data_IF_648622500841
#
_entry.id   IF_648622500841
#
_cell.length_a   1.000
_cell.length_b   1.000
_cell.length_c   1.000
_cell.angle_alpha   90.00
_cell.angle_beta   90.00
_cell.angle_gamma   90.00
#
_symmetry.space_group_name_H-M   'P 1'
#
loop_
_entity.id
_entity.type
_entity.pdbx_description
1 polymer ?
#
# COMPACT_ATOMS: atom_id res chain seq x y z
N UNK A 1 8.05 -2.53 15.90
CA UNK A 1 8.15 -3.47 14.91
C UNK A 1 7.92 -4.89 15.84
N UNK A 2 6.90 -5.70 16.00
CA UNK A 2 6.28 -6.82 16.83
C UNK A 2 6.97 -7.60 15.96
N UNK A 3 8.24 -8.70 16.75
CA UNK A 3 9.09 -9.37 16.68
C UNK A 3 8.04 -10.50 16.50
N UNK A 4 7.66 -10.76 15.44
CA UNK A 4 7.06 -12.24 15.31
C UNK A 4 7.97 -13.55 15.50
N UNK A 5 8.03 -13.80 16.62
CA UNK A 5 8.87 -15.23 17.09
C UNK A 5 8.73 -16.66 16.31
N UNK A 6 9.67 -16.64 15.37
CA UNK A 6 10.04 -17.76 14.79
C UNK A 6 10.85 -18.62 15.13
N UNK A 7 10.46 -19.66 15.65
CA UNK A 7 11.30 -20.84 16.44
C UNK A 7 13.18 -21.17 16.32
N UNK A 8 12.87 -20.64 14.94
CA UNK A 8 14.13 -21.05 14.17
C UNK A 8 15.42 -20.25 14.91
N UNK A 9 15.73 -19.21 15.43
CA UNK A 9 16.72 -17.85 15.92
C UNK A 9 16.99 -17.86 17.64
N UNK A 10 16.14 -18.97 18.06
CA UNK A 10 16.56 -18.66 19.58
C UNK A 10 17.89 -18.66 20.48
N UNK A 11 18.74 -19.57 19.70
CA UNK A 11 20.16 -20.02 20.50
C UNK A 11 20.93 -18.57 19.92
N UNK A 12 20.91 -18.01 18.77
CA UNK A 12 21.79 -16.72 18.33
C UNK A 12 21.48 -15.51 19.17
N UNK A 13 19.94 -15.97 19.59
CA UNK A 13 19.30 -13.98 20.70
C UNK A 13 19.98 -14.64 21.49
N UNK A 14 20.47 -15.58 22.41
CA UNK A 14 20.77 -15.67 24.01
C UNK A 14 22.48 -15.77 24.09
N UNK A 15 23.24 -15.99 22.69
CA UNK A 15 23.88 -15.20 22.66
C UNK A 15 24.48 -14.06 22.42
N UNK A 16 23.68 -13.66 21.59
CA UNK A 16 23.87 -12.21 22.01
C UNK A 16 23.07 -11.15 23.05
N UNK A 17 22.37 -12.06 23.75
CA UNK A 17 22.20 -10.94 25.34
C UNK A 17 20.96 -10.17 25.13
N UNK A 18 20.16 -10.58 23.45
CA UNK A 18 18.88 -9.42 23.81
C UNK A 18 17.90 -9.45 24.91
N UNK A 19 17.24 -8.96 25.44
CA UNK A 19 16.22 -8.94 26.61
C UNK A 19 14.88 -8.39 25.95
N UNK A 20 14.78 -8.25 24.61
CA UNK A 20 13.47 -7.73 24.39
C UNK A 20 13.22 -6.37 24.60
N UNK A 21 11.93 -5.53 23.90
CA UNK A 21 12.15 -3.89 24.61
C UNK A 21 11.04 -3.75 25.22
N UNK A 22 9.92 -4.50 24.92
CA UNK A 22 8.52 -4.83 25.84
C UNK A 22 8.48 -5.29 26.94
N UNK A 23 7.68 -5.34 27.84
CA UNK A 23 7.78 -6.94 28.86
C UNK A 23 7.11 -8.00 28.59
N UNK A 24 6.31 -7.65 27.43
CA UNK A 24 5.23 -8.63 26.85
C UNK A 24 6.70 -9.51 25.66
N UNK A 25 7.80 -8.82 25.26
CA UNK A 25 8.67 -9.95 24.18
C UNK A 25 9.33 -10.97 25.48
N UNK A 26 9.67 -10.12 26.42
CA UNK A 26 10.54 -10.81 27.51
C UNK A 26 9.68 -12.18 28.06
N UNK A 27 8.60 -12.30 28.52
CA UNK A 27 7.38 -13.44 27.84
C UNK A 27 7.40 -14.24 27.27
N UNK A 28 7.13 -13.99 26.01
CA UNK A 28 7.52 -14.65 24.83
C UNK A 28 8.97 -15.06 24.48
N UNK A 29 9.99 -14.81 25.19
CA UNK A 29 11.25 -15.49 25.40
C UNK A 29 11.13 -16.27 26.48
N UNK A 30 10.67 -15.90 27.26
CA UNK A 30 10.44 -17.10 28.41
C UNK A 30 9.68 -18.58 27.91
N UNK A 31 8.97 -18.23 27.57
CA UNK A 31 7.79 -19.31 26.75
C UNK A 31 8.84 -20.06 26.06
N UNK A 32 9.38 -19.48 24.62
CA UNK A 32 10.43 -19.65 23.86
C UNK A 32 11.44 -21.22 24.43
N UNK A 33 12.04 -20.21 25.82
CA UNK A 33 12.98 -20.89 26.14
C UNK A 33 12.32 -22.31 26.88
N UNK A 34 11.49 -22.09 27.81
CA UNK A 34 10.46 -23.66 28.08
C UNK A 34 9.89 -24.50 27.19
N UNK A 35 10.10 -24.16 26.10
CA UNK A 35 9.81 -24.90 24.95
C UNK A 35 10.47 -25.32 24.25
N UNK A 36 11.93 -24.91 24.52
CA UNK A 36 13.28 -25.69 24.18
C UNK A 36 14.30 -26.73 25.20
N UNK A 37 13.19 -26.35 26.36
CA UNK A 37 13.79 -27.16 27.75
C UNK A 37 13.55 -28.43 27.54
N UNK A 38 12.09 -28.35 27.49
CA UNK A 38 11.33 -29.58 27.67
C UNK A 38 10.35 -29.96 26.20
N UNK A 39 10.31 -31.34 26.21
CA UNK A 39 9.53 -31.43 25.09
C UNK A 39 8.03 -32.58 25.60
N UNK A 40 8.04 -32.25 27.08
CA UNK A 40 6.65 -33.18 27.36
C UNK A 40 5.62 -32.13 27.40
N UNK A 41 4.38 -32.53 27.28
CA UNK A 41 3.72 -32.13 27.15
C UNK A 41 2.41 -30.89 28.14
N UNK A 42 2.80 -31.87 29.35
CA UNK A 42 2.87 -30.92 30.58
C UNK A 42 2.78 -29.61 30.94
N UNK A 43 4.79 -29.69 30.66
CA UNK A 43 5.68 -28.33 30.82
C UNK A 43 5.28 -27.73 29.62
N UNK A 44 4.57 -28.13 28.51
CA UNK A 44 4.49 -26.90 27.55
C UNK A 44 2.97 -26.36 27.17
N UNK A 45 2.35 -27.29 28.32
CA UNK A 45 0.99 -26.75 28.28
C UNK A 45 1.14 -25.66 29.64
N UNK A 46 1.95 -25.75 30.47
CA UNK A 46 2.13 -24.93 32.08
C UNK A 46 2.53 -23.23 31.31
N UNK A 47 4.08 -23.74 30.34
CA UNK A 47 4.22 -22.46 29.41
C UNK A 47 3.19 -21.40 28.43
N UNK A 48 2.55 -22.47 28.06
CA UNK A 48 1.25 -21.63 27.19
C UNK A 48 0.27 -21.12 28.04
N UNK A 49 0.21 -21.74 29.08
CA UNK A 49 -1.03 -20.94 30.25
C UNK A 49 -0.06 -19.64 30.80
N UNK A 50 0.68 -19.44 31.11
CA UNK A 50 1.68 -18.42 31.64
C UNK A 50 1.33 -17.59 31.30
N UNK A 51 1.65 -17.68 29.54
CA UNK A 51 2.23 -16.77 28.66
C UNK A 51 0.47 -16.15 28.47
N UNK A 52 -0.59 -16.87 28.54
CA UNK A 52 -1.32 -16.08 28.26
C UNK A 52 -2.01 -15.31 29.12
N UNK A 53 -1.84 -15.83 30.66
CA UNK A 53 -2.23 -15.12 31.45
C UNK A 53 -1.28 -13.36 31.52
N UNK A 54 0.05 -13.61 31.50
CA UNK A 54 0.81 -12.64 31.43
C UNK A 54 0.34 -11.29 30.45
N UNK A 55 0.16 -11.95 29.06
CA UNK A 55 -0.04 -11.36 28.09
C UNK A 55 -1.57 -10.84 28.10
N UNK A 56 -2.64 -11.11 29.07
CA UNK A 56 -3.84 -10.61 29.51
C UNK A 56 -3.12 -9.80 30.37
N UNK A 57 -2.80 -9.49 31.66
CA UNK A 57 -2.18 -8.65 32.09
C UNK A 57 -1.55 -7.51 31.97
N UNK A 58 -1.01 -7.86 30.23
CA UNK A 58 -0.46 -6.54 29.62
C UNK A 58 -1.74 -5.88 28.86
N UNK A 59 -2.85 -6.43 28.57
CA UNK A 59 -3.53 -5.86 27.91
C UNK A 59 -4.59 -5.08 28.65
N UNK A 60 -4.44 -5.53 29.87
CA UNK A 60 -5.21 -4.83 31.20
C UNK A 60 -4.28 -3.48 31.88
N UNK A 61 -3.01 -3.74 31.69
CA UNK A 61 -1.95 -2.90 32.23
C UNK A 61 -2.33 -1.20 32.14
N UNK A 62 -2.03 -0.16 33.04
CA UNK A 62 -2.26 1.50 32.74
C UNK A 62 -0.89 1.89 31.62
N UNK A 63 0.08 0.89 31.91
CA UNK A 63 1.42 1.51 31.41
C UNK A 63 1.61 0.86 30.31
N UNK A 64 1.16 -0.17 29.95
CA UNK A 64 1.36 -0.68 28.18
C UNK A 64 0.99 0.53 27.27
N UNK A 65 1.74 0.89 25.90
CA UNK A 65 1.60 1.02 24.82
C UNK A 65 0.40 1.02 23.97
N UNK A 66 -0.48 1.37 23.45
CA UNK A 66 -1.80 0.85 22.29
C UNK A 66 -1.34 -0.39 21.53
N UNK A 67 -0.07 -0.33 20.91
CA UNK A 67 0.18 -1.20 20.03
C UNK A 67 0.73 -2.67 20.81
N UNK A 68 1.24 -2.38 21.79
CA UNK A 68 1.50 -3.63 23.06
C UNK A 68 0.49 -4.39 23.01
N UNK A 69 -0.56 -3.77 23.87
CA UNK A 69 -2.15 -3.92 24.42
C UNK A 69 -2.41 -4.97 22.91
N UNK A 70 -2.09 -4.28 21.93
CA UNK A 70 -3.25 -5.14 20.59
C UNK A 70 -2.19 -6.26 20.49
N UNK A 71 -1.01 -6.47 20.48
CA UNK A 71 -0.19 -7.07 20.17
C UNK A 71 0.01 -8.81 21.57
N UNK A 72 -0.52 -8.45 22.83
CA UNK A 72 -0.74 -8.96 24.11
C UNK A 72 -2.41 -9.58 23.35
N UNK A 73 -3.39 -8.97 23.26
CA UNK A 73 -4.43 -9.52 22.94
C UNK A 73 -4.44 -10.35 21.80
N UNK A 74 -3.33 -10.03 20.79
CA UNK A 74 -3.59 -11.58 19.72
C UNK A 74 -2.48 -12.54 20.27
N UNK A 75 -1.50 -12.55 21.45
CA UNK A 75 -1.27 -13.37 22.03
C UNK A 75 -1.96 -14.10 22.47
N UNK A 76 -3.31 -13.81 23.63
CA UNK A 76 -4.29 -14.34 24.42
C UNK A 76 -4.74 -15.37 23.79
N UNK A 77 -5.31 -14.45 22.62
CA UNK A 77 -6.06 -14.93 21.45
C UNK A 77 -5.90 -16.44 21.23
N UNK A 78 -4.60 -16.15 20.34
CA UNK A 78 -3.87 -17.20 20.06
C UNK A 78 -3.42 -18.68 21.06
N UNK A 79 -3.24 -17.80 22.13
CA UNK A 79 -2.80 -19.15 23.08
C UNK A 79 -4.21 -19.92 23.86
N UNK A 80 -4.80 -18.92 23.77
CA UNK A 80 -6.51 -19.53 24.10
C UNK A 80 -6.81 -20.24 23.23
N UNK A 81 -6.79 -19.88 22.27
CA UNK A 81 -7.31 -20.98 20.65
C UNK A 81 -6.38 -22.48 20.63
N UNK A 82 -4.92 -22.28 21.34
CA UNK A 82 -4.12 -23.34 21.19
C UNK A 82 -4.64 -24.27 22.68
N UNK A 83 -4.49 -24.00 23.70
CA UNK A 83 -4.98 -24.30 24.58
C UNK A 83 -6.31 -24.96 24.76
N UNK A 84 -7.16 -24.72 23.77
CA UNK A 84 -8.57 -25.21 23.78
C UNK A 84 -8.68 -26.51 22.65
N UNK A 85 -7.63 -25.85 21.56
CA UNK A 85 -7.52 -27.41 20.30
C UNK A 85 -6.97 -28.41 21.09
N UNK A 86 -5.57 -28.33 22.28
CA UNK A 86 -5.13 -29.19 22.52
C UNK A 86 -5.84 -30.34 23.46
N UNK A 87 -6.75 -29.21 24.22
CA UNK A 87 -7.90 -30.01 25.50
C UNK A 87 -8.62 -31.09 24.13
N UNK A 88 -9.25 -30.73 23.33
CA UNK A 88 -10.04 -31.00 21.97
C UNK A 88 -9.34 -31.93 21.64
N UNK A 89 -8.24 -32.51 20.99
CA UNK A 89 -7.11 -33.75 21.13
C UNK A 89 -7.42 -35.05 22.06
N UNK A 90 -7.43 -34.38 23.21
CA UNK A 90 -7.24 -35.62 24.43
C UNK A 90 -8.84 -36.27 24.76
N UNK A 91 -9.98 -35.77 24.16
CA UNK A 91 -11.01 -36.43 24.53
C UNK A 91 -11.48 -36.46 23.43
N UNK A 92 -11.32 -37.76 22.77
CA UNK A 92 -12.05 -37.92 21.86
C UNK A 92 -13.39 -38.21 21.26
N UNK A 93 -14.29 -37.22 20.95
CA UNK A 93 -15.91 -36.90 20.82
C UNK A 93 -16.28 -35.56 20.54
N UNK A 94 -17.13 -35.08 19.62
CA UNK A 94 -18.42 -34.30 19.59
C UNK A 94 -18.25 -32.95 20.66
N UNK A 95 -18.46 -32.19 19.53
CA UNK A 95 -18.82 -30.47 19.96
C UNK A 95 -19.88 -30.48 20.92
N UNK A 96 -19.79 -29.92 22.00
CA UNK A 96 -20.91 -28.95 22.82
C UNK A 96 -20.60 -27.82 22.44
N UNK A 97 -21.89 -26.77 21.86
CA UNK A 97 -22.38 -25.99 21.50
C UNK A 97 -22.40 -24.79 23.04
N UNK A 98 -21.61 -23.76 22.70
CA UNK A 98 -22.30 -22.73 24.24
C UNK A 98 -23.46 -21.67 23.52
N UNK A 99 -24.34 -21.10 24.69
CA UNK A 99 -25.49 -21.10 23.64
C UNK A 99 -25.89 -19.45 23.54
N UNK A 100 -26.81 -18.99 22.84
CA UNK A 100 -27.11 -17.79 22.08
C UNK A 100 -26.58 -16.79 21.85
N UNK A 101 -26.13 -16.35 20.22
CA UNK A 101 -26.46 -15.11 19.26
C UNK A 101 -26.81 -15.70 18.21
N UNK A 102 -27.96 -15.36 17.74
CA UNK A 102 -28.50 -15.07 16.53
C UNK A 102 -28.18 -15.77 14.93
N UNK A 103 -29.23 -16.35 15.07
CA UNK A 103 -29.71 -17.13 13.67
C UNK A 103 -29.17 -16.42 12.11
N UNK A 104 -29.46 -15.23 12.45
CA UNK A 104 -28.72 -14.42 11.00
C UNK A 104 -27.80 -14.19 10.83
N UNK A 105 -26.72 -13.88 11.84
CA UNK A 105 -25.01 -14.53 11.70
C UNK A 105 -24.62 -15.60 11.36
N UNK A 106 -25.54 -16.93 11.28
CA UNK A 106 -25.03 -17.98 11.10
C UNK A 106 -25.49 -18.46 9.61
N UNK A 107 -26.98 -17.68 8.91
CA UNK A 107 -27.27 -17.91 7.67
C UNK A 107 -26.04 -16.92 6.52
N UNK A 108 -25.51 -15.69 6.64
CA UNK A 108 -24.32 -15.40 6.38
C UNK A 108 -23.15 -15.58 6.54
N UNK A 109 -22.67 -16.79 7.52
CA UNK A 109 -21.66 -16.96 7.73
C UNK A 109 -21.69 -18.60 6.57
N UNK A 110 -22.78 -19.35 6.45
CA UNK A 110 -23.31 -20.62 5.36
C UNK A 110 -23.05 -19.88 4.02
N UNK A 111 -23.53 -18.73 4.06
CA UNK A 111 -23.63 -18.23 2.29
C UNK A 111 -21.93 -18.12 1.96
N UNK A 112 -21.05 -16.83 3.03
CA UNK A 112 -19.86 -16.35 2.68
C UNK A 112 -18.81 -17.85 2.57
N UNK A 113 -19.14 -18.96 3.51
CA UNK A 113 -18.26 -20.30 3.56
C UNK A 113 -18.44 -20.97 1.98
N UNK A 114 -19.92 -20.77 1.37
CA UNK A 114 -20.22 -21.66 0.16
C UNK A 114 -19.77 -20.97 -1.02
N UNK A 115 -19.31 -19.37 -0.82
CA UNK A 115 -18.33 -18.70 -2.17
C UNK A 115 -16.90 -19.51 -1.73
N UNK A 116 -16.36 -19.17 -0.48
CA UNK A 116 -15.12 -19.60 -0.65
C UNK A 116 -14.69 -21.00 -1.21
N UNK A 117 -15.51 -21.81 -0.56
CA UNK A 117 -15.36 -23.17 -1.11
C UNK A 117 -15.33 -23.43 -2.79
N UNK A 118 -16.43 -22.71 -3.24
CA UNK A 118 -16.51 -23.03 -4.88
C UNK A 118 -15.81 -22.17 -5.32
N UNK A 119 -14.69 -21.05 -5.10
CA UNK A 119 -13.61 -20.75 -5.66
C UNK A 119 -12.35 -21.04 -5.27
N UNK A 120 -11.13 -21.76 -6.39
CA UNK A 120 -10.42 -22.67 -6.40
C UNK A 120 -8.85 -21.72 -5.92
N UNK A 121 -8.33 -21.92 -4.97
CA UNK A 121 -6.76 -21.46 -4.59
C UNK A 121 -5.86 -20.90 -5.70
N UNK A 122 -5.50 -19.70 -5.99
CA UNK A 122 -5.35 -18.82 -6.88
C UNK A 122 -4.37 -18.04 -6.75
N UNK A 123 -3.43 -18.16 -7.30
CA UNK A 123 -1.77 -17.92 -7.16
C UNK A 123 -1.57 -16.14 -7.49
N UNK A 124 -2.42 -15.53 -7.56
CA UNK A 124 -1.97 -14.18 -8.34
C UNK A 124 -2.83 -13.32 -7.11
N UNK A 125 -2.21 -12.30 -6.16
CA UNK A 125 -2.93 -11.33 -5.71
C UNK A 125 -4.31 -10.91 -5.99
N UNK A 126 -4.68 -10.31 -7.70
CA UNK A 126 -5.24 -9.32 -7.93
C UNK A 126 -6.48 -10.67 -8.03
N UNK A 127 -6.40 -11.77 -8.11
CA UNK A 127 -7.75 -12.80 -7.88
C UNK A 127 -8.20 -13.15 -6.90
N UNK A 128 -7.33 -13.46 -5.48
CA UNK A 128 -7.70 -13.74 -4.15
C UNK A 128 -8.21 -12.32 -3.76
N UNK A 129 -7.73 -11.35 -4.54
CA UNK A 129 -8.85 -10.05 -3.67
C UNK A 129 -10.12 -9.95 -4.11
N UNK A 130 -10.57 -10.20 -5.22
CA UNK A 130 -11.41 -10.43 -6.38
C UNK A 130 -12.69 -11.48 -5.53
N UNK A 131 -11.81 -12.39 -5.04
CA UNK A 131 -12.47 -13.50 -4.49
C UNK A 131 -12.73 -13.11 -3.07
N UNK A 132 -12.46 -12.06 -2.37
CA UNK A 132 -12.34 -11.62 -0.83
C UNK A 132 -14.05 -10.55 -0.73
N UNK A 133 -13.75 -9.51 -2.23
CA UNK A 133 -14.22 -8.93 -2.56
C UNK A 133 -15.68 -9.27 -3.03
N UNK A 134 -15.83 -10.31 -3.67
CA UNK A 134 -17.30 -11.27 -3.75
C UNK A 134 -17.91 -11.88 -2.81
N UNK A 135 -17.19 -12.28 -1.85
CA UNK A 135 -17.47 -12.62 -0.61
C UNK A 135 -17.94 -11.80 0.56
N UNK A 136 -17.47 -10.38 0.70
CA UNK A 136 -17.66 -9.39 1.05
C UNK A 136 -19.15 -8.73 0.74
N UNK A 137 -19.26 -8.92 -0.54
CA UNK A 137 -20.64 -8.11 -1.16
C UNK A 137 -21.51 -9.19 -0.96
N UNK A 138 -21.74 -10.70 -0.89
CA UNK A 138 -22.39 -11.51 -0.46
C UNK A 138 -22.84 -10.88 1.28
N UNK A 139 -22.14 -10.37 1.73
CA UNK A 139 -22.43 -10.41 3.31
C UNK A 139 -22.96 -9.24 3.60
N UNK A 140 -22.78 -8.13 2.59
CA UNK A 140 -23.11 -6.55 2.78
C UNK A 140 -24.65 -6.77 2.14
N UNK A 141 -24.90 -7.54 1.32
CA UNK A 141 -26.59 -7.88 0.74
C UNK A 141 -27.25 -8.45 1.83
N UNK A 142 -26.73 -9.68 2.70
CA UNK A 142 -27.37 -9.89 3.51
C UNK A 142 -28.10 -9.31 4.56
N UNK A 143 -26.69 -8.09 5.13
CA UNK A 143 -27.08 -7.02 6.24
C UNK A 143 -27.99 -6.12 5.78
N UNK A 144 -28.76 -6.03 4.34
CA UNK A 144 -29.37 -5.18 3.71
C UNK A 144 -28.57 -3.76 3.32
N UNK A 145 -27.60 -3.75 3.62
CA UNK A 145 -26.41 -2.54 3.21
C UNK A 145 -26.27 -2.30 1.53
N UNK A 146 -26.43 -0.88 1.19
CA UNK A 146 -26.40 -0.62 -0.30
C UNK A 146 -25.55 -1.68 -1.38
N UNK A 147 -26.47 -2.09 -2.00
CA UNK A 147 -26.07 -3.51 -3.19
C UNK A 147 -25.15 -2.59 -4.14
N UNK A 148 -25.10 -1.58 -4.05
CA UNK A 148 -24.03 -1.21 -5.11
C UNK A 148 -23.45 0.15 -4.76
N UNK A 149 -21.84 -0.26 -3.91
CA UNK A 149 -21.29 0.91 -3.75
C UNK A 149 -20.67 0.96 -4.99
N UNK A 150 -20.09 2.28 -5.52
CA UNK A 150 -19.00 2.71 -6.25
C UNK A 150 -18.01 3.26 -5.90
N UNK A 151 -16.71 1.73 -5.71
CA UNK A 151 -15.70 1.81 -5.22
C UNK A 151 -15.12 3.22 -6.30
N UNK A 152 -14.36 4.23 -6.02
CA UNK A 152 -13.45 5.18 -6.77
C UNK A 152 -12.13 4.62 -7.60
N UNK A 153 -12.34 5.11 -8.44
CA UNK A 153 -10.69 4.24 -9.35
C UNK A 153 -9.76 5.30 -8.80
N UNK A 154 -8.93 4.45 -8.72
CA UNK A 154 -7.49 5.19 -8.64
C UNK A 154 -6.47 5.11 -9.55
N UNK A 155 -6.35 6.41 -9.76
CA UNK A 155 -5.42 6.98 -10.54
C UNK A 155 -3.74 5.74 -10.67
N UNK A 156 -3.70 5.29 -11.24
CA UNK A 156 -2.18 4.77 -10.88
C UNK A 156 -1.20 5.83 -11.15
N UNK A 157 -0.70 6.09 -10.18
CA UNK A 157 0.71 7.17 -10.10
C UNK A 157 2.41 6.15 -10.88
N UNK A 158 2.64 6.71 -11.71
CA UNK A 158 4.06 5.97 -11.47
C UNK A 158 4.88 6.22 -10.78
N UNK A 159 5.26 5.70 -9.71
CA UNK A 159 6.50 5.69 -8.90
C UNK A 159 7.46 5.40 -9.22
N UNK A 160 8.42 6.54 -10.08
CA UNK A 160 9.38 6.51 -9.87
C UNK A 160 9.63 7.82 -9.30
N UNK A 161 10.74 7.04 -7.95
CA UNK A 161 10.59 8.37 -6.46
C UNK A 161 10.84 6.54 -5.56
N UNK A 162 12.17 6.14 -6.26
CA UNK A 162 13.15 5.80 -5.03
C UNK A 162 14.25 5.55 -5.60
N UNK A 163 15.10 6.11 -5.03
CA UNK A 163 16.92 6.62 -5.83
C UNK A 163 17.77 5.38 -6.25
N UNK A 164 17.06 4.09 -6.69
CA UNK A 164 17.63 3.29 -7.89
C UNK A 164 16.35 2.87 -8.73
N UNK A 165 16.74 2.94 -9.87
CA UNK A 165 16.50 2.04 -10.70
C UNK A 165 16.74 0.73 -11.34
N UNK A 166 17.17 0.29 -9.67
CA UNK A 166 17.19 -1.44 -9.86
C UNK A 166 16.43 -2.14 -10.66
N UNK A 167 16.08 -1.86 -11.76
CA UNK A 167 15.47 -2.39 -13.02
C UNK A 167 16.48 -2.94 -14.44
N UNK A 168 16.40 -4.46 -14.96
CA UNK A 168 15.72 -5.32 -14.10
C UNK A 168 16.90 -7.03 -14.25
N UNK A 169 16.72 -7.91 -12.79
CA UNK A 169 17.35 -9.08 -13.17
C UNK A 169 16.71 -10.02 -14.29
N UNK A 170 15.74 -9.38 -15.45
CA UNK A 170 15.06 -9.85 -16.09
C UNK A 170 15.28 -9.57 -17.73
N UNK A 171 16.96 -9.83 -17.70
CA UNK A 171 17.61 -9.51 -19.01
C UNK A 171 18.49 -10.67 -18.90
N UNK A 172 18.52 -11.57 -18.03
CA UNK A 172 19.60 -12.55 -18.27
C UNK A 172 18.80 -14.28 -18.20
N UNK A 173 17.46 -14.06 -18.54
CA UNK A 173 16.80 -15.31 -18.78
C UNK A 173 16.26 -15.68 -20.21
N UNK A 174 16.67 -14.27 -21.13
CA UNK A 174 16.03 -14.31 -22.57
C UNK A 174 17.45 -14.99 -23.69
N UNK A 175 18.30 -15.74 -23.59
CA UNK A 175 19.07 -16.32 -24.64
C UNK A 175 19.08 -18.16 -24.30
N UNK A 176 17.97 -18.69 -24.48
CA UNK A 176 18.03 -19.70 -24.51
C UNK A 176 16.26 -20.08 -25.52
N UNK A 177 16.36 -19.44 -26.55
CA UNK A 177 15.49 -19.55 -27.48
C UNK A 177 15.85 -19.58 -28.81
N UNK A 178 17.37 -19.11 -29.48
CA UNK A 178 17.57 -19.37 -31.22
C UNK A 178 18.81 -19.87 -31.19
N UNK A 179 18.90 -21.30 -30.94
CA UNK A 179 19.73 -22.33 -32.21
C UNK A 179 19.13 -21.96 -33.58
N UNK A 180 19.55 -21.17 -33.97
CA UNK A 180 19.14 -20.47 -35.83
C UNK A 180 20.34 -19.82 -36.05
N UNK A 181 21.37 -20.44 -36.43
CA UNK A 181 21.93 -19.95 -37.89
C UNK A 181 23.39 -18.63 -37.84
N UNK A 182 24.38 -18.35 -37.75
CA UNK A 182 25.23 -17.80 -38.21
C UNK A 182 25.99 -16.86 -37.15
N UNK A 183 27.46 -17.03 -38.09
CA UNK A 183 28.57 -16.34 -36.95
C UNK A 183 28.68 -14.64 -36.66
N UNK A 184 27.21 -14.23 -37.08
CA UNK A 184 27.38 -12.37 -36.59
C UNK A 184 26.49 -12.67 -35.12
N UNK A 185 25.62 -13.57 -34.87
CA UNK A 185 24.50 -13.63 -33.94
C UNK A 185 25.50 -13.94 -32.63
N UNK A 186 26.73 -14.79 -32.71
CA UNK A 186 27.59 -14.93 -31.37
C UNK A 186 28.50 -13.49 -31.13
N UNK A 187 28.89 -12.77 -32.18
CA UNK A 187 29.48 -11.47 -32.07
C UNK A 187 28.73 -10.69 -31.60
N UNK A 188 27.39 -10.37 -32.03
CA UNK A 188 26.72 -9.42 -30.80
C UNK A 188 26.20 -9.70 -29.93
N UNK A 189 25.92 -11.28 -28.98
CA UNK A 189 25.78 -11.71 -27.65
C UNK A 189 27.14 -11.48 -27.02
N UNK A 190 28.17 -11.97 -27.65
CA UNK A 190 29.38 -11.28 -26.78
C UNK A 190 29.70 -9.79 -26.75
N UNK A 191 29.24 -8.78 -28.05
CA UNK A 191 29.07 -7.53 -27.21
C UNK A 191 28.06 -7.12 -26.35
N UNK A 192 26.87 -7.56 -26.37
CA UNK A 192 25.84 -7.36 -25.87
C UNK A 192 26.37 -7.66 -24.11
N UNK A 193 26.68 -9.17 -23.91
CA UNK A 193 27.55 -9.15 -22.66
C UNK A 193 28.47 -8.11 -22.25
N UNK A 194 29.27 -7.76 -22.96
CA UNK A 194 30.75 -6.69 -23.01
C UNK A 194 29.84 -5.62 -22.36
N UNK A 195 28.76 -4.75 -23.02
CA UNK A 195 28.01 -3.91 -22.61
C UNK A 195 26.97 -3.90 -21.66
N UNK A 196 26.94 -5.24 -21.17
CA UNK A 196 25.91 -5.32 -19.87
C UNK A 196 26.74 -5.42 -18.72
N UNK A 197 28.13 -6.11 -18.89
CA UNK A 197 28.84 -6.17 -17.40
C UNK A 197 29.62 -4.02 -17.19
N UNK A 198 29.91 -3.63 -18.94
CA UNK A 198 30.05 -2.50 -18.38
C UNK A 198 29.36 -1.45 -17.81
N UNK A 199 27.76 -1.67 -18.23
CA UNK A 199 26.67 -0.90 -17.24
C UNK A 199 26.64 -1.41 -16.10
N UNK A 200 27.04 -2.40 -15.44
CA UNK A 200 26.78 -2.71 -14.41
C UNK A 200 27.73 -2.37 -13.65
N UNK A 201 29.14 -2.47 -14.10
CA UNK A 201 30.18 -1.58 -13.26
C UNK A 201 30.13 0.18 -13.05
N UNK A 202 29.74 0.35 -14.43
CA UNK A 202 29.26 1.92 -14.52
C UNK A 202 28.08 2.16 -13.53
N UNK A 203 26.95 1.57 -13.44
CA UNK A 203 26.05 1.41 -12.18
C UNK A 203 26.84 1.65 -10.67
N UNK A 204 27.79 0.54 -10.31
CA UNK A 204 28.68 0.83 -9.33
C UNK A 204 29.29 1.85 -9.16
N UNK A 205 29.50 1.92 -9.68
CA UNK A 205 30.48 3.93 -9.38
C UNK A 205 29.54 4.72 -9.26
N UNK A 206 28.41 4.68 -9.98
CA UNK A 206 27.29 5.94 -9.52
C UNK A 206 26.74 5.66 -8.64
N UNK A 207 26.17 4.28 -8.11
CA UNK A 207 25.93 4.35 -6.85
C UNK A 207 26.84 4.97 -5.33
N UNK A 208 28.30 4.03 -5.74
CA UNK A 208 29.23 4.60 -4.64
C UNK A 208 29.61 6.17 -4.59
N UNK A 209 29.61 6.76 -6.01
CA UNK A 209 29.53 8.61 -5.91
C UNK A 209 28.21 8.98 -5.05
N UNK A 210 27.14 8.69 -5.25
CA UNK A 210 25.31 8.78 -5.00
C UNK A 210 25.21 8.35 -2.99
N UNK A 211 26.15 7.21 -2.75
CA UNK A 211 26.04 7.26 -1.50
C UNK A 211 27.33 8.18 -0.59
N UNK A 212 28.52 8.23 -1.66
CA UNK A 212 29.61 9.31 -1.24
C UNK A 212 28.79 10.93 -0.72
N UNK A 213 27.71 11.40 -1.97
CA UNK A 213 27.38 12.27 -1.22
C UNK A 213 26.44 12.20 -0.30
N UNK A 214 25.28 10.90 -0.07
CA UNK A 214 24.23 11.20 0.65
C UNK A 214 25.00 11.38 1.92
N UNK A 215 26.14 10.50 2.11
CA UNK A 215 27.52 10.34 3.62
C UNK A 215 27.14 11.98 4.22
N UNK A 216 28.09 12.85 3.02
CA UNK A 216 27.99 14.25 3.41
C UNK A 216 26.71 14.95 4.21
N UNK A 217 25.73 14.97 3.48
CA UNK A 217 24.16 15.12 3.89
C UNK A 217 24.16 14.72 5.44
N UNK A 218 24.63 13.38 5.65
CA UNK A 218 23.95 12.83 6.68
C UNK A 218 24.87 13.18 8.30
N UNK A 219 25.68 14.10 8.24
CA UNK A 219 26.69 14.54 8.94
C UNK A 219 26.03 16.48 9.35
N UNK A 220 25.62 16.81 8.20
CA UNK A 220 25.09 18.29 9.12
C UNK A 220 23.51 18.03 9.33
N UNK A 221 22.64 16.80 9.14
CA UNK A 221 21.41 16.85 9.39
C UNK A 221 21.03 16.91 10.77
N UNK A 222 22.13 16.15 11.78
CA UNK A 222 21.90 17.01 13.46
C UNK A 222 22.14 18.06 13.88
N UNK A 223 22.48 19.14 13.02
CA UNK A 223 23.10 20.24 13.59
C UNK A 223 21.99 21.39 12.80
N UNK A 224 21.41 20.73 11.54
CA UNK A 224 20.25 21.52 11.14
C UNK A 224 18.57 21.30 12.33
N UNK A 225 18.86 20.27 12.54
CA UNK A 225 17.70 19.56 13.06
C UNK A 225 18.07 20.84 15.15
N UNK A 226 18.94 20.33 14.85
CA UNK A 226 19.00 20.86 16.47
C UNK A 226 19.33 22.60 16.00
N UNK A 227 19.71 23.23 15.29
CA UNK A 227 19.35 24.42 15.12
C UNK A 227 17.66 25.08 14.79
N UNK A 228 16.96 24.11 14.09
CA UNK A 228 15.52 24.39 13.79
C UNK A 228 15.04 24.31 14.99
N UNK A 229 14.87 23.15 15.75
CA UNK A 229 14.55 22.55 17.05
C UNK A 229 14.66 23.97 18.18
N UNK A 230 15.60 24.55 18.34
CA UNK A 230 15.83 25.42 18.83
C UNK A 230 15.78 27.00 18.90
N UNK A 231 15.65 27.18 17.60
CA UNK A 231 14.99 28.68 16.49
C UNK A 231 13.63 28.57 17.32
N UNK A 232 12.97 29.95 17.77
CA UNK A 232 11.72 30.40 18.00
C UNK A 232 11.07 30.53 16.70
N UNK A 233 10.05 29.51 16.11
CA UNK A 233 9.21 30.36 15.24
C UNK A 233 8.13 31.57 15.22
N UNK A 234 8.50 32.65 14.54
CA UNK A 234 7.60 33.79 14.42
C UNK A 234 6.15 33.66 14.38
N UNK A 235 5.64 32.44 13.84
CA UNK A 235 4.46 32.49 13.37
C UNK A 235 3.71 32.16 14.77
N UNK A 236 4.26 31.05 15.29
CA UNK A 236 3.67 30.20 16.65
C UNK A 236 4.66 30.80 17.99
N UNK A 237 5.28 31.16 17.90
CA UNK A 237 5.94 32.10 18.91
C UNK A 237 6.89 31.31 20.03
N UNK A 238 6.88 29.97 19.80
CA UNK A 238 7.70 29.01 20.46
C UNK A 238 8.64 28.74 19.76
N UNK A 239 10.05 27.90 20.26
CA UNK A 239 10.82 26.90 20.20
C UNK A 239 9.87 25.49 19.66
N UNK A 240 10.51 24.51 18.65
CA UNK A 240 9.70 23.18 18.59
C UNK A 240 9.72 22.50 19.67
N UNK A 241 10.85 22.63 20.05
CA UNK A 241 11.16 21.90 21.17
C UNK A 241 10.90 22.27 22.67
N UNK A 242 9.89 23.14 22.94
CA UNK A 242 8.88 23.58 23.77
C UNK A 242 7.95 23.43 24.07
N UNK A 243 7.25 23.10 22.82
CA UNK A 243 6.11 22.25 22.82
C UNK A 243 5.61 21.56 23.51
N UNK A 244 4.79 21.30 24.56
CA UNK A 244 4.36 20.06 25.23
C UNK A 244 2.39 20.27 24.51
N UNK A 245 2.18 19.28 25.20
CA UNK A 245 0.74 18.79 24.80
C UNK A 245 -0.34 19.94 25.22
N UNK A 246 0.20 20.37 26.56
CA UNK A 246 -0.72 21.17 26.90
C UNK A 246 -0.72 22.69 26.09
N UNK A 247 0.42 23.02 25.48
CA UNK A 247 0.65 24.09 24.40
C UNK A 247 0.07 24.02 23.24
N UNK A 248 0.31 22.68 23.07
CA UNK A 248 -0.59 22.42 21.47
C UNK A 248 -1.92 23.06 20.89
N UNK A 249 -2.93 23.23 22.04
CA UNK A 249 -4.43 23.66 22.09
C UNK A 249 -4.27 25.06 22.01
N UNK A 250 -3.60 25.82 22.53
CA UNK A 250 -3.34 27.13 22.57
C UNK A 250 -2.69 27.92 21.21
N UNK A 251 -1.42 26.83 21.13
CA UNK A 251 -0.78 27.22 19.41
C UNK A 251 -2.38 26.79 18.21
N UNK A 252 -2.57 25.44 18.35
CA UNK A 252 -3.36 25.17 17.00
C UNK A 252 -4.65 26.78 16.83
N UNK A 253 -5.16 27.00 18.17
CA UNK A 253 -6.49 28.19 18.42
C UNK A 253 -5.59 29.39 17.87
N UNK A 254 -4.45 29.80 17.94
CA UNK A 254 -3.59 31.23 17.66
C UNK A 254 -2.87 30.98 15.97
N UNK A 255 -2.86 30.11 15.58
CA UNK A 255 -2.23 29.49 14.48
C UNK A 255 -3.32 29.68 12.93
N UNK A 256 -4.57 29.24 13.75
CA UNK A 256 -5.49 29.08 12.90
C UNK A 256 -7.05 29.68 12.98
N UNK A 257 -6.74 30.34 13.34
CA UNK A 257 -7.65 31.36 14.36
C UNK A 257 -8.87 31.95 13.18
N UNK A 258 -7.97 32.25 11.89
CA UNK A 258 -9.03 32.26 10.75
C UNK A 258 -9.03 32.10 9.63
N UNK A 259 -9.99 31.15 8.97
CA UNK A 259 -9.87 30.85 8.25
C UNK A 259 -9.74 31.27 6.51
N UNK A 260 -8.10 31.44 6.53
CA UNK A 260 -7.98 31.64 5.09
C UNK A 260 -8.41 31.50 4.27
N UNK A 261 -9.97 31.48 3.96
CA UNK A 261 -10.19 31.17 2.67
C UNK A 261 -9.98 32.35 1.24
N UNK A 262 -8.43 31.94 0.65
CA UNK A 262 -7.77 32.84 0.08
C UNK A 262 -8.07 32.23 -1.63
N UNK A 263 -8.83 31.95 -2.44
CA UNK A 263 -8.98 31.27 -3.84
C UNK A 263 -10.13 31.72 -4.61
N UNK A 264 -9.86 32.63 -5.76
CA UNK A 264 -10.87 32.67 -6.67
C UNK A 264 -11.24 30.95 -7.27
N UNK A 265 -12.78 31.24 -6.91
CA UNK A 265 -12.43 29.40 -7.59
C UNK A 265 -12.43 29.52 -8.93
N UNK A 266 -11.27 28.88 -9.25
CA UNK A 266 -11.28 28.68 -10.58
C UNK A 266 -12.11 27.68 -11.75
N UNK A 267 -12.56 26.94 -11.14
CA UNK A 267 -13.50 25.63 -11.37
C UNK A 267 -14.71 25.57 -11.44
N UNK A 268 -15.99 25.24 -12.18
CA UNK A 268 -17.36 25.07 -12.00
C UNK A 268 -18.02 23.65 -11.72
N UNK A 269 -18.77 23.18 -11.35
CA UNK A 269 -19.19 21.85 -11.30
C UNK A 269 -19.67 21.26 -12.95
N UNK A 270 -19.28 20.42 -13.25
CA UNK A 270 -19.28 19.97 -14.93
C UNK A 270 -18.03 20.31 -15.82
N UNK A 271 -17.67 21.04 -15.51
CA UNK A 271 -16.03 21.40 -16.28
C UNK A 271 -15.52 19.96 -16.26
N UNK A 272 -14.58 19.70 -17.82
CA UNK A 272 -13.74 19.26 -18.63
C UNK A 272 -12.52 19.08 -18.19
N UNK A 273 -11.74 18.43 -17.40
CA UNK A 273 -10.58 18.61 -16.87
C UNK A 273 -9.88 17.54 -17.33
N UNK A 274 -8.55 17.97 -17.39
CA UNK A 274 -7.04 16.83 -17.41
C UNK A 274 -6.53 17.01 -15.71
N UNK A 275 -5.41 16.16 -15.63
CA UNK A 275 -4.92 16.43 -14.37
C UNK A 275 -3.34 16.32 -14.60
N UNK A 276 -2.64 16.96 -13.86
CA UNK A 276 -1.72 17.28 -14.47
C UNK A 276 -0.53 15.98 -13.97
N UNK A 277 0.64 15.35 -14.82
CA UNK A 277 1.32 14.24 -14.74
C UNK A 277 2.30 14.83 -13.42
N UNK A 278 2.58 13.79 -12.77
CA UNK A 278 3.94 13.52 -11.82
C UNK A 278 5.29 13.34 -12.85
N UNK A 279 6.52 14.22 -13.06
CA UNK A 279 7.45 14.57 -13.99
C UNK A 279 8.48 13.70 -12.92
N UNK A 280 9.39 12.60 -13.48
CA UNK A 280 10.52 12.44 -13.26
C UNK A 280 11.95 13.35 -13.04
N UNK A 281 12.58 13.47 -11.99
CA UNK A 281 13.44 14.51 -12.01
C UNK A 281 14.05 14.63 -13.54
N UNK A 282 14.65 13.83 -14.22
CA UNK A 282 15.37 13.25 -15.58
C UNK A 282 14.06 13.25 -16.39
N UNK A 283 12.84 13.78 -16.53
CA UNK A 283 11.75 13.81 -17.69
C UNK A 283 12.31 14.85 -18.51
N UNK A 284 12.24 14.58 -20.05
CA UNK A 284 12.38 15.45 -20.76
C UNK A 284 11.26 16.67 -20.73
N UNK A 285 11.69 17.73 -21.51
CA UNK A 285 11.23 18.89 -21.57
C UNK A 285 9.66 19.08 -22.51
N UNK A 286 9.91 18.59 -23.56
CA UNK A 286 9.03 17.99 -24.34
C UNK A 286 7.79 17.28 -24.14
N UNK A 287 7.51 16.32 -22.99
CA UNK A 287 7.32 15.28 -22.33
C UNK A 287 5.92 16.17 -21.87
N UNK A 288 4.71 15.90 -22.74
CA UNK A 288 3.18 16.49 -21.79
C UNK A 288 3.37 16.51 -20.32
N UNK A 289 2.51 17.75 -19.80
CA UNK A 289 2.23 17.83 -18.55
C UNK A 289 1.28 17.42 -17.84
N UNK A 290 0.47 16.93 -18.71
CA UNK A 290 -1.15 16.32 -18.55
C UNK A 290 -1.16 15.22 -19.21
N UNK A 291 -2.31 14.49 -18.30
CA UNK A 291 -3.02 13.44 -18.75
C UNK A 291 -3.92 13.69 -20.02
N UNK A 292 -3.45 12.22 -20.55
CA UNK A 292 -4.41 11.95 -22.06
C UNK A 292 -6.00 12.29 -21.62
N UNK A 293 -6.23 11.11 -20.75
CA UNK A 293 -7.94 10.72 -20.11
C UNK A 293 -8.21 11.67 -19.40
N UNK A 294 -9.58 12.31 -20.15
CA UNK A 294 -10.90 13.55 -19.54
C UNK A 294 -11.00 12.94 -18.32
N UNK A 295 -11.13 14.31 -17.30
CA UNK A 295 -12.77 14.18 -16.04
C UNK A 295 -13.37 15.29 -16.22
N UNK A 296 -14.46 14.77 -15.39
CA UNK A 296 -15.55 15.93 -14.86
C UNK A 296 -15.04 16.05 -13.81
N UNK A 297 -15.53 17.37 -13.14
CA UNK A 297 -15.53 17.87 -11.84
C UNK A 297 -17.08 17.69 -11.24
N UNK A 298 -16.91 16.73 -10.09
CA UNK A 298 -17.95 16.41 -9.72
C UNK A 298 -18.80 17.20 -8.47
N UNK A 299 -17.56 17.81 -7.93
CA UNK A 299 -17.88 18.79 -6.75
C UNK A 299 -16.73 19.46 -6.32
N UNK A 300 -16.65 21.06 -5.93
CA UNK A 300 -15.70 21.82 -5.44
C UNK A 300 -16.27 21.93 -4.16
N UNK A 301 -14.96 21.90 -3.38
CA UNK A 301 -14.87 21.93 -2.21
C UNK A 301 -14.27 23.44 -1.73
N UNK A 302 -14.77 24.19 -0.71
CA UNK A 302 -14.43 25.41 -0.36
C UNK A 302 -13.31 25.03 1.26
N UNK A 303 -12.13 24.33 0.66
CA UNK A 303 -11.71 24.25 1.44
C UNK A 303 -10.31 25.30 1.35
N UNK A 304 -9.50 25.04 2.15
CA UNK A 304 -8.16 26.48 2.58
C UNK A 304 -7.10 24.95 1.91
N UNK A 305 -6.32 24.79 0.84
CA UNK A 305 -6.58 25.83 -0.39
C UNK A 305 -8.07 24.94 -1.10
N UNK A 306 -8.63 25.47 -2.10
CA UNK A 306 -9.66 25.04 -3.04
C UNK A 306 -9.25 23.81 -3.51
N UNK A 307 -10.28 22.34 -3.37
CA UNK A 307 -10.05 21.15 -3.37
C UNK A 307 -11.30 20.73 -4.58
N UNK A 308 -10.87 19.96 -5.46
CA UNK A 308 -12.21 19.40 -6.47
C UNK A 308 -12.29 18.13 -6.27
N UNK A 309 -13.61 17.39 -6.51
CA UNK A 309 -13.63 15.64 -6.36
C UNK A 309 -14.03 15.86 -8.27
N UNK A 310 -13.47 14.69 -8.76
CA UNK A 310 -13.69 13.78 -9.98
C UNK A 310 -14.37 12.91 -10.15
N UNK A 311 -14.96 12.73 -11.02
CA UNK A 311 -15.32 11.56 -11.95
C UNK A 311 -14.39 11.71 -13.36
N UNK A 312 -14.84 10.32 -13.63
CA UNK A 312 -14.12 9.47 -14.55
C UNK A 312 -15.44 10.20 -15.98
N UNK A 313 -14.85 9.83 -17.53
CA UNK A 313 -16.31 10.42 -17.96
C UNK A 313 -17.00 9.09 -18.17
N UNK A 314 -16.81 7.95 -17.52
CA UNK A 314 -17.96 6.71 -17.47
C UNK A 314 -18.78 6.63 -16.16
N UNK A 315 -18.56 8.32 -15.10
CA UNK A 315 -19.42 8.28 -14.17
C UNK A 315 -18.31 7.74 -13.06
N UNK A 316 -17.32 7.37 -12.87
CA UNK A 316 -16.26 6.28 -12.16
C UNK A 316 -16.21 7.56 -11.06
N UNK A 317 -16.53 7.87 -9.84
CA UNK A 317 -15.29 8.42 -9.15
C UNK A 317 -14.03 8.48 -8.87
N UNK A 318 -13.33 9.39 -8.86
CA UNK A 318 -12.26 9.34 -8.70
C UNK A 318 -11.60 9.15 -7.06
N UNK A 319 -10.58 8.42 -6.80
CA UNK A 319 -9.79 8.62 -5.41
C UNK A 319 -9.61 10.04 -4.85
N UNK A 320 -9.88 10.93 -4.05
CA UNK A 320 -9.05 11.83 -3.77
C UNK A 320 -9.29 13.27 -4.31
N UNK A 321 -9.28 14.32 -3.65
CA UNK A 321 -9.33 15.50 -4.33
C UNK A 321 -8.50 16.14 -4.81
N UNK A 322 -8.33 16.79 -6.02
CA UNK A 322 -7.32 17.58 -6.22
C UNK A 322 -7.25 18.87 -6.09
N UNK A 323 -6.29 19.59 -6.04
CA UNK A 323 -6.24 21.22 -6.28
C UNK A 323 -6.55 21.84 -7.58
N UNK A 324 -6.93 23.01 -7.74
CA UNK A 324 -7.12 23.92 -8.73
C UNK A 324 -5.93 23.77 -9.35
N UNK A 325 -4.44 23.63 -9.03
CA UNK A 325 -3.18 23.68 -10.07
C UNK A 325 -2.69 22.17 -10.66
N UNK A 326 -3.35 21.46 -9.80
CA UNK A 326 -3.34 20.21 -10.54
C UNK A 326 -4.48 19.87 -11.62
N UNK A 327 -5.23 21.12 -12.08
CA UNK A 327 -6.06 20.39 -13.24
C UNK A 327 -6.18 21.74 -14.26
N UNK A 328 -6.02 21.00 -15.75
CA UNK A 328 -6.50 21.81 -16.86
C UNK A 328 -7.73 21.78 -16.99
N UNK A 329 -8.60 23.18 -17.39
CA UNK A 329 -9.82 22.93 -18.65
C UNK A 329 -9.18 22.34 -19.42
N UNK A 330 -10.21 21.47 -20.70
CA UNK A 330 -9.67 21.18 -21.64
C UNK A 330 -11.02 21.89 -22.47
N UNK A 331 -10.16 22.11 -23.64
CA UNK A 331 -11.69 23.05 -24.53
C UNK A 331 -11.82 22.12 -25.90
N UNK A 332 -11.34 21.28 -26.08
CA UNK A 332 -11.47 20.08 -27.32
C UNK A 332 -11.94 18.69 -26.48
N UNK A 333 -12.96 18.63 -26.29
CA UNK A 333 -13.33 17.26 -24.85
C UNK A 333 -13.75 16.11 -26.03
N UNK A 334 -14.01 16.33 -27.35
CA UNK A 334 -14.54 15.54 -28.18
C UNK A 334 -13.01 14.73 -29.20
N UNK A 335 -11.63 15.47 -29.20
CA UNK A 335 -10.39 14.92 -29.52
C UNK A 335 -9.97 14.00 -28.93
N UNK A 336 -9.90 12.49 -29.15
CA UNK A 336 -8.84 11.82 -28.37
C UNK A 336 -7.66 11.15 -29.56
N UNK A 337 -7.13 11.01 -28.70
CA UNK A 337 -5.27 10.86 -29.83
C UNK A 337 -5.42 9.18 -29.73
N UNK A 338 -5.22 8.71 -30.54
CA UNK A 338 -5.01 7.06 -31.11
C UNK A 338 -3.39 6.93 -30.86
N UNK A 339 -3.01 5.79 -30.39
CA UNK A 339 -2.05 5.02 -29.57
C UNK A 339 -1.67 4.12 -31.06
N UNK A 340 -2.75 3.00 -31.35
CA UNK A 340 -2.41 2.61 -31.97
C UNK A 340 -3.52 1.54 -32.59
N UNK A 341 -3.56 1.64 -34.00
CA UNK A 341 -4.57 0.55 -35.23
C UNK A 341 -4.58 -0.82 -34.29
N UNK A 342 -5.57 -1.78 -33.54
CA UNK A 342 -5.52 -2.83 -33.57
C UNK A 342 -5.70 -3.88 -34.73
N UNK A 343 -7.12 -3.70 -35.23
CA UNK A 343 -7.45 -4.22 -36.25
C UNK A 343 -8.51 -3.03 -36.96
N UNK A 344 -8.42 -3.67 -38.50
CA UNK A 344 -9.63 -2.85 -39.96
C UNK A 344 -10.67 -4.09 -40.21
N UNK A 345 -11.61 -3.38 -40.28
CA UNK A 345 -12.70 -4.16 -41.22
C UNK A 345 -13.74 -3.09 -41.45
N UNK A 346 -13.30 -3.08 -43.05
CA UNK A 346 -14.09 -2.21 -43.85
C UNK A 346 -14.14 -0.76 -43.73
N UNK A 347 -15.05 -0.11 -43.33
CA UNK A 347 -14.85 1.60 -43.42
C UNK A 347 -14.47 1.67 -42.00
N UNK A 348 -14.48 0.76 -40.84
CA UNK A 348 -14.16 0.78 -39.34
C UNK A 348 -13.07 0.14 -39.04
N UNK A 349 -12.13 1.03 -37.94
CA UNK A 349 -11.16 0.65 -37.62
C UNK A 349 -11.22 0.69 -36.02
N UNK A 350 -10.62 -0.66 -35.31
CA UNK A 350 -10.46 -0.84 -33.75
C UNK A 350 -9.28 -0.41 -33.17
N UNK A 351 -9.24 0.75 -32.34
CA UNK A 351 -8.47 1.79 -32.18
C UNK A 351 -8.02 1.58 -30.58
N UNK A 352 -6.37 1.65 -30.11
CA UNK A 352 -6.04 1.57 -28.92
C UNK A 352 -5.86 3.24 -28.44
N UNK A 353 -6.71 3.82 -27.91
CA UNK A 353 -6.60 5.62 -27.32
C UNK A 353 -5.39 5.55 -26.33
N UNK A 354 -4.50 6.99 -26.69
CA UNK A 354 -3.59 7.02 -26.08
C UNK A 354 -3.85 7.37 -24.73
N UNK A 355 -2.81 6.32 -23.80
CA UNK A 355 -3.33 6.30 -22.18
C UNK A 355 -4.56 6.02 -21.77
N UNK A 356 -5.56 5.50 -22.30
CA UNK A 356 -6.76 4.95 -21.85
C UNK A 356 -6.31 3.61 -21.71
N UNK A 357 -6.99 3.00 -20.83
CA UNK A 357 -7.24 1.60 -20.46
C UNK A 357 -7.84 0.55 -22.11
N UNK A 358 -7.43 -0.45 -22.01
CA UNK A 358 -7.80 -1.87 -23.01
C UNK A 358 -9.30 -1.95 -22.87
N UNK A 359 -10.14 -1.12 -21.74
CA UNK A 359 -11.41 -1.20 -21.87
C UNK A 359 -12.00 -0.30 -22.33
N UNK A 360 -11.61 0.90 -23.17
CA UNK A 360 -11.80 2.09 -23.93
C UNK A 360 -11.54 1.95 -25.19
N UNK A 361 -11.05 0.66 -25.70
CA UNK A 361 -10.71 0.21 -26.93
C UNK A 361 -12.13 0.66 -27.38
N UNK A 362 -12.20 0.95 -28.71
CA UNK A 362 -13.71 1.56 -29.70
C UNK A 362 -13.20 0.94 -31.42
N UNK A 363 -14.28 0.81 -31.77
CA UNK A 363 -14.27 0.94 -33.57
C UNK A 363 -14.64 2.07 -33.77
N UNK A 364 -13.74 2.48 -34.68
CA UNK A 364 -14.46 4.09 -35.09
C UNK A 364 -14.05 4.43 -36.85
N UNK A 365 -15.19 5.12 -36.95
CA UNK A 365 -15.14 5.16 -39.08
C UNK A 365 -14.10 5.79 -39.42
N UNK A 366 -13.08 5.14 -40.26
CA UNK A 366 -11.96 6.03 -41.01
C UNK A 366 -12.17 7.08 -41.10
N UNK A 367 -13.38 7.46 -41.04
CA UNK A 367 -13.24 9.38 -41.94
C UNK A 367 -13.22 10.32 -40.83
N UNK A 368 -13.36 9.63 -39.52
CA UNK A 368 -13.15 10.77 -37.99
C UNK A 368 -11.85 10.37 -37.75
N UNK A 369 -10.83 9.64 -38.23
CA UNK A 369 -9.54 10.02 -38.05
C UNK A 369 -8.78 11.33 -38.96
N UNK A 370 -8.81 12.20 -37.91
CA UNK A 370 -7.73 13.15 -38.67
C UNK A 370 -6.07 12.92 -39.20
#
# INVERSE_FOLDING_TARGET
MYVTYVRTKLKERLSKGQQGVNPLDGFCRKHDIAYSQSSDLQDRNKADYELEQRAWERVKSKDAKFGEKAAAWLVTTAMKAKRNLDMRIKQGGRVTKSPQTNSFRRGVIKKVAKVLKESPPQNTLKKSASIALKAARVAIKNVGGKNKVRVPRIIPFDHSGGFLPLLPILGALGAVGSLAGGASAIAKTIIDAKNAKKKLEEDHRHNAAMEAIGAKGSDILPEITDNYNESRHSTTGYKPIDVTKSKEKLILKTVYNHIKISGVRKFKVGDIVRISKNKHVFAKGYTPNWTTELFKITAVKITNPITCLLEDMRGQPIQGAFYAEELQKTTNPDVYLVEKVLRRKGQKIYVKWLGLDKCHNSWIEKKNVL
#
